data_IF_792923212819
#
_entry.id   IF_792923212819
#
_cell.length_a   1.000
_cell.length_b   1.000
_cell.length_c   1.000
_cell.angle_alpha   90.00
_cell.angle_beta   90.00
_cell.angle_gamma   90.00
#
_symmetry.space_group_name_H-M   'P 1'
#
loop_
_entity.id
_entity.type
_entity.pdbx_description
1 polymer ?
#
# COMPACT_ATOMS: atom_id res chain seq x y z
N UNK A 1 46.88 -21.88 -3.14
CA UNK A 1 45.64 -20.34 -2.61
C UNK A 1 44.32 -20.84 -2.45
N UNK A 2 44.05 -20.72 -1.37
CA UNK A 2 42.49 -20.90 -1.17
C UNK A 2 41.75 -19.47 -1.65
N UNK A 3 40.87 -19.49 -2.20
CA UNK A 3 39.43 -18.12 -2.28
C UNK A 3 38.52 -17.86 -1.34
N UNK A 4 38.84 -17.31 -0.53
CA UNK A 4 37.55 -17.56 0.54
C UNK A 4 36.68 -16.56 -0.18
N UNK A 5 35.55 -17.54 -0.58
CA UNK A 5 34.50 -16.63 -1.17
C UNK A 5 33.76 -15.97 0.29
N UNK A 6 33.24 -15.10 0.42
CA UNK A 6 32.84 -13.82 1.17
C UNK A 6 31.29 -14.68 0.57
N UNK A 7 30.58 -15.28 1.92
CA UNK A 7 29.30 -15.72 2.33
C UNK A 7 28.28 -14.63 2.55
N UNK A 8 27.39 -14.03 1.37
CA UNK A 8 26.37 -13.03 2.12
C UNK A 8 25.88 -13.78 3.05
N UNK A 9 25.94 -13.53 4.10
CA UNK A 9 24.58 -13.99 5.12
C UNK A 9 22.86 -13.53 4.95
N UNK A 10 22.33 -14.52 4.30
CA UNK A 10 20.76 -14.00 4.35
C UNK A 10 20.77 -14.39 5.54
N UNK A 11 21.19 -14.36 6.67
CA UNK A 11 20.31 -14.40 7.74
C UNK A 11 19.35 -13.86 8.65
N UNK A 12 19.30 -12.59 7.68
CA UNK A 12 18.14 -11.25 8.41
C UNK A 12 16.95 -11.42 7.40
N UNK A 13 16.28 -12.73 6.69
CA UNK A 13 15.46 -12.96 6.03
C UNK A 13 14.36 -12.76 7.28
N UNK A 14 14.16 -12.11 8.02
CA UNK A 14 12.96 -11.71 8.47
C UNK A 14 11.69 -12.66 8.20
N UNK A 15 11.03 -13.54 8.74
CA UNK A 15 10.24 -14.01 8.41
C UNK A 15 9.25 -13.53 8.36
N UNK A 16 8.53 -13.31 7.34
CA UNK A 16 7.58 -12.47 6.51
C UNK A 16 6.53 -13.28 7.14
N UNK A 17 5.41 -12.95 8.35
CA UNK A 17 4.65 -13.48 8.93
C UNK A 17 3.69 -14.26 8.26
N UNK A 18 3.57 -15.77 7.79
CA UNK A 18 2.77 -16.42 6.99
C UNK A 18 2.02 -15.81 5.60
N UNK A 19 2.92 -15.61 5.07
CA UNK A 19 2.28 -14.36 3.76
C UNK A 19 1.26 -15.55 3.21
N UNK A 20 -0.15 -15.22 3.18
CA UNK A 20 -1.01 -15.64 2.40
C UNK A 20 -0.64 -15.63 0.75
N UNK A 21 0.03 -16.61 -0.30
CA UNK A 21 0.34 -16.32 -1.44
C UNK A 21 -0.80 -16.14 -2.22
N UNK A 22 -0.75 -15.01 -2.91
CA UNK A 22 -1.77 -14.70 -4.04
C UNK A 22 -1.99 -15.75 -5.15
N UNK A 23 -2.92 -16.23 -5.86
CA UNK A 23 -2.90 -16.80 -6.76
C UNK A 23 -2.68 -16.42 -8.20
N UNK A 24 -2.57 -15.39 -8.06
CA UNK A 24 -1.62 -14.69 -9.09
C UNK A 24 -0.41 -13.82 -8.57
N UNK A 25 0.80 -14.23 -9.32
CA UNK A 25 2.35 -13.16 -8.48
C UNK A 25 2.51 -12.14 -9.77
N UNK A 26 2.23 -10.75 -8.90
CA UNK A 26 1.99 -9.69 -9.20
C UNK A 26 3.85 -9.73 -8.95
N UNK A 27 4.49 -9.16 -10.18
CA UNK A 27 6.04 -8.50 -9.64
C UNK A 27 6.36 -6.59 -10.08
N UNK A 28 6.76 -6.44 -9.30
CA UNK A 28 7.27 -4.92 -9.53
C UNK A 28 7.26 -4.44 -7.57
N UNK A 29 6.83 -2.96 -7.87
CA UNK A 29 6.65 -2.46 -6.70
C UNK A 29 5.08 -2.38 -6.30
N UNK A 30 4.31 -2.27 -6.91
CA UNK A 30 2.53 -2.31 -7.06
C UNK A 30 2.26 -3.64 -6.59
N UNK A 31 2.96 -4.77 -6.90
CA UNK A 31 2.90 -6.39 -7.04
C UNK A 31 3.17 -6.41 -5.70
N UNK A 32 4.19 -5.93 -4.49
CA UNK A 32 4.53 -6.00 -3.49
C UNK A 32 3.33 -5.49 -2.48
N UNK A 33 2.66 -4.21 -2.34
CA UNK A 33 2.03 -3.85 -2.24
C UNK A 33 0.36 -4.73 -2.35
N UNK A 34 0.01 -4.94 -3.46
CA UNK A 34 -0.95 -5.63 -3.77
C UNK A 34 -1.28 -7.01 -3.07
N UNK A 35 -0.06 -7.59 -2.98
CA UNK A 35 0.24 -9.02 -2.40
C UNK A 35 0.31 -8.84 -0.84
N UNK A 36 0.56 -8.06 -0.20
CA UNK A 36 1.07 -7.24 0.65
C UNK A 36 -0.62 -6.78 1.68
N UNK A 37 -1.33 -6.49 0.60
CA UNK A 37 -3.30 -6.13 0.96
C UNK A 37 -3.78 -7.10 1.03
N UNK A 38 -3.39 -7.91 -0.27
CA UNK A 38 -3.98 -9.52 -0.35
C UNK A 38 -3.77 -10.28 1.09
N UNK A 39 -2.54 -10.46 1.21
CA UNK A 39 -2.19 -11.68 2.59
C UNK A 39 -3.20 -10.84 3.67
N UNK A 40 -3.04 -9.05 3.90
CA UNK A 40 -3.61 -9.01 4.81
C UNK A 40 -5.27 -8.85 5.10
N UNK A 41 -5.77 -8.79 4.36
CA UNK A 41 -7.31 -8.74 4.23
C UNK A 41 -7.81 -10.66 3.85
N UNK A 42 -7.09 -11.17 3.85
CA UNK A 42 -7.26 -12.64 3.63
C UNK A 42 -7.37 -13.05 4.72
N UNK A 43 -6.19 -12.66 5.52
CA UNK A 43 -6.04 -12.93 6.99
C UNK A 43 -7.32 -12.87 8.23
N UNK A 44 -7.86 -11.04 7.60
CA UNK A 44 -8.98 -10.92 8.31
C UNK A 44 -10.77 -11.20 7.71
N UNK A 45 -10.08 -12.31 6.98
CA UNK A 45 -11.39 -12.94 5.55
C UNK A 45 -12.35 -11.21 5.46
N UNK A 46 -11.47 -9.92 5.25
CA UNK A 46 -12.19 -9.09 4.44
C UNK A 46 -12.05 -8.68 3.47
N UNK A 47 -11.98 -9.59 2.40
CA UNK A 47 -11.72 -9.32 0.64
C UNK A 47 -12.61 -8.31 0.07
N UNK A 48 -14.12 -9.01 0.68
CA UNK A 48 -14.85 -8.25 -0.67
C UNK A 48 -15.09 -7.06 0.18
N UNK A 49 -14.78 -6.48 1.21
CA UNK A 49 -14.91 -5.07 1.86
C UNK A 49 -13.65 -4.48 0.89
N UNK A 50 -12.85 -4.67 1.19
CA UNK A 50 -11.67 -3.83 0.88
C UNK A 50 -11.42 -3.64 -0.71
N UNK A 51 -11.61 -5.13 -1.19
CA UNK A 51 -12.32 -5.16 -2.95
C UNK A 51 -12.90 -3.48 -3.22
N UNK A 52 -14.39 -3.80 -2.63
CA UNK A 52 -15.39 -2.37 -2.71
C UNK A 52 -14.55 -1.15 -2.17
N UNK A 53 -13.85 -1.22 -1.54
CA UNK A 53 -13.09 0.59 -0.66
C UNK A 53 -12.11 0.84 -1.75
N UNK A 54 -10.88 -0.49 -2.18
CA UNK A 54 -10.52 0.24 -3.35
C UNK A 54 -11.01 0.72 -4.68
N UNK A 55 -11.95 0.15 -4.69
CA UNK A 55 -13.01 0.85 -5.91
C UNK A 55 -13.30 2.28 -5.96
N UNK A 56 -13.83 2.68 -4.67
CA UNK A 56 -14.19 4.16 -4.52
C UNK A 56 -12.75 4.49 -4.11
N UNK A 57 -11.80 3.69 -3.19
CA UNK A 57 -10.23 4.82 -3.93
C UNK A 57 -9.72 5.35 -4.73
N UNK A 58 -10.02 4.21 -6.03
CA UNK A 58 -9.98 4.40 -7.86
C UNK A 58 -10.59 6.25 -7.93
N UNK A 59 -11.80 5.87 -7.62
CA UNK A 59 -12.62 7.11 -7.95
C UNK A 59 -12.56 8.33 -7.24
N UNK A 60 -11.86 8.03 -5.90
CA UNK A 60 -11.80 9.54 -5.26
C UNK A 60 -10.72 9.60 -5.98
N UNK A 61 -9.56 9.24 -6.28
CA UNK A 61 -7.90 9.65 -6.60
C UNK A 61 -8.24 10.27 -8.15
N UNK A 62 -9.17 9.53 -9.03
CA UNK A 62 -9.80 10.74 -10.52
C UNK A 62 -10.14 12.11 -10.15
N UNK A 63 -10.69 12.67 -8.64
CA UNK A 63 -11.19 13.56 -8.77
C UNK A 63 -10.12 14.81 -8.80
N UNK A 64 -10.13 15.86 -9.53
CA UNK A 64 -8.82 16.61 -9.71
C UNK A 64 -8.49 17.83 -8.51
N UNK A 65 -9.41 17.81 -7.96
CA UNK A 65 -8.66 18.62 -6.34
C UNK A 65 -8.03 17.42 -5.47
N UNK A 66 -8.29 16.10 -5.40
CA UNK A 66 -7.42 14.92 -4.57
C UNK A 66 -6.13 14.66 -5.57
N UNK A 67 -6.20 14.55 -6.85
CA UNK A 67 -4.93 14.17 -7.47
C UNK A 67 -3.94 15.29 -7.47
N UNK A 68 -4.55 16.80 -7.76
CA UNK A 68 -3.40 18.14 -7.02
C UNK A 68 -3.22 17.79 -5.85
N UNK A 69 -3.91 17.69 -4.87
CA UNK A 69 -2.69 17.58 -3.84
C UNK A 69 -1.61 16.42 -3.63
N UNK A 70 -1.92 15.21 -4.12
CA UNK A 70 -1.54 14.18 -4.27
C UNK A 70 -0.33 14.64 -5.00
N UNK A 71 -0.26 15.02 -6.47
CA UNK A 71 0.72 15.51 -6.87
C UNK A 71 1.59 16.69 -6.90
N UNK A 72 1.24 17.59 -6.26
CA UNK A 72 1.63 18.62 -6.05
C UNK A 72 3.21 18.58 -4.99
N UNK A 73 4.04 18.54 -5.08
CA UNK A 73 5.10 18.05 -4.18
C UNK A 73 5.82 19.60 -3.36
N UNK A 74 5.00 20.80 -3.42
CA UNK A 74 4.89 21.93 -2.48
C UNK A 74 4.35 21.75 -1.50
N UNK A 75 3.37 20.79 -0.87
CA UNK A 75 2.45 20.37 -0.07
C UNK A 75 3.30 19.50 0.56
N UNK A 76 3.74 19.65 2.27
CA UNK A 76 4.44 18.99 2.88
C UNK A 76 3.25 17.75 3.08
N UNK A 77 4.43 16.79 3.41
CA UNK A 77 3.96 14.97 3.59
C UNK A 77 3.03 14.71 4.20
N UNK A 78 2.98 15.68 5.83
CA UNK A 78 2.07 15.65 7.14
C UNK A 78 1.18 16.10 6.44
N UNK A 79 0.85 17.37 5.67
CA UNK A 79 -0.07 17.63 5.62
C UNK A 79 -1.11 16.96 4.92
N UNK A 80 -0.35 15.59 3.58
CA UNK A 80 -1.01 14.81 2.57
C UNK A 80 -1.33 14.02 3.53
N UNK A 81 -0.67 13.54 4.37
CA UNK A 81 -1.29 12.24 5.13
C UNK A 81 -2.49 12.61 5.98
N UNK A 82 -2.78 13.78 6.58
CA UNK A 82 -3.64 14.36 7.37
C UNK A 82 -4.86 14.64 6.32
N UNK A 83 -4.77 14.83 5.14
CA UNK A 83 -6.06 15.32 4.40
C UNK A 83 -6.58 14.30 3.86
N UNK A 84 -5.34 12.73 3.28
CA UNK A 84 -6.06 11.88 2.98
C UNK A 84 -6.93 10.83 4.24
N UNK A 85 -6.02 11.19 5.43
CA UNK A 85 -6.64 10.57 6.51
C UNK A 85 -8.03 11.23 7.50
N UNK A 86 -8.17 12.27 6.68
CA UNK A 86 -9.52 13.33 7.21
C UNK A 86 -10.42 12.73 6.05
N UNK A 87 -10.02 12.15 5.11
CA UNK A 87 -11.07 11.68 3.68
C UNK A 87 -11.53 10.55 4.37
N UNK A 88 -10.58 9.64 4.51
CA UNK A 88 -10.84 8.34 4.78
C UNK A 88 -11.92 8.28 5.65
N UNK A 89 -11.77 8.82 6.79
CA UNK A 89 -12.27 9.11 8.25
C UNK A 89 -13.59 9.52 7.87
N UNK A 90 -13.93 9.88 6.97
CA UNK A 90 -15.56 11.10 6.29
C UNK A 90 -16.31 9.63 5.54
N UNK A 91 -15.39 8.76 4.78
CA UNK A 91 -16.07 7.60 4.56
C UNK A 91 -16.07 6.91 5.25
N UNK A 92 -15.60 6.15 6.34
CA UNK A 92 -15.63 5.17 7.62
C UNK A 92 -14.97 4.31 6.56
N UNK A 93 -14.01 4.43 6.16
CA UNK A 93 -13.46 3.24 5.62
C UNK A 93 -12.55 1.95 6.65
N UNK A 94 -12.80 0.59 6.35
CA UNK A 94 -11.97 -0.50 7.46
C UNK A 94 -10.77 -0.05 7.59
N UNK A 95 -10.09 -0.19 9.19
CA UNK A 95 -8.98 -0.09 9.41
C UNK A 95 -8.29 -0.65 8.44
N UNK A 96 -8.03 -1.31 7.84
CA UNK A 96 -7.05 -1.94 6.73
C UNK A 96 -6.82 -1.29 5.73
N UNK A 97 -7.80 -0.58 4.94
CA UNK A 97 -7.63 0.49 3.55
C UNK A 97 -7.33 1.77 4.75
N UNK A 98 -7.68 2.17 5.45
CA UNK A 98 -7.23 3.52 6.11
C UNK A 98 -5.45 2.92 6.50
N UNK A 99 -5.14 1.81 7.30
CA UNK A 99 -3.49 1.73 7.17
C UNK A 99 -2.65 1.61 5.80
N UNK A 100 -3.53 1.17 5.42
CA UNK A 100 -2.91 0.79 3.64
C UNK A 100 -2.68 2.54 3.05
N UNK A 101 -3.92 3.29 3.14
CA UNK A 101 -3.79 4.52 2.48
C UNK A 101 -2.94 5.56 2.88
N UNK A 102 -2.38 4.94 4.57
CA UNK A 102 -1.19 5.91 5.46
C UNK A 102 -0.39 5.54 5.19
N UNK A 103 0.10 4.31 4.72
CA UNK A 103 1.63 3.92 4.14
C UNK A 103 1.66 4.45 2.82
N UNK A 104 0.69 4.41 2.03
CA UNK A 104 0.81 5.09 0.45
C UNK A 104 1.34 6.40 0.79
N UNK A 105 0.28 7.03 1.26
CA UNK A 105 0.54 8.82 1.96
C UNK A 105 2.36 8.59 2.25
N UNK A 106 2.63 8.22 3.47
CA UNK A 106 3.99 8.04 3.77
C UNK A 106 4.96 7.72 2.85
N UNK A 107 5.32 7.02 1.81
CA UNK A 107 5.80 6.39 1.00
C UNK A 107 5.75 7.59 -0.22
N UNK A 108 4.91 8.45 -0.08
CA UNK A 108 4.56 9.41 -1.28
C UNK A 108 4.16 8.74 -2.37
N UNK A 109 4.06 7.59 -2.16
CA UNK A 109 2.80 6.73 -3.55
C UNK A 109 1.77 6.23 -3.62
N UNK A 110 0.75 7.68 -3.19
CA UNK A 110 -0.48 8.19 -3.55
C UNK A 110 -0.75 8.00 -4.84
N UNK A 111 0.38 8.68 -5.80
CA UNK A 111 -0.05 8.59 -7.82
C UNK A 111 0.14 7.43 -7.93
N UNK A 112 0.44 6.19 -7.47
CA UNK A 112 0.88 4.61 -8.22
C UNK A 112 -0.52 3.82 -7.23
N UNK A 113 -1.06 4.25 -6.94
CA UNK A 113 -2.58 3.91 -6.16
C UNK A 113 -4.01 3.51 -7.09
N UNK A 114 -3.41 3.36 -8.10
CA UNK A 114 -3.89 2.98 -9.65
C UNK A 114 -3.68 2.26 -10.07
N UNK A 115 -2.30 2.15 -10.46
CA UNK A 115 -1.91 0.65 -10.40
C UNK A 115 -1.71 -1.18 -9.18
N UNK A 116 -2.26 -0.59 -8.04
CA UNK A 116 -1.79 -1.50 -7.12
C UNK A 116 -3.64 -1.67 -6.86
#
# INVERSE_FOLDING_TARGET
FSVKVRSFSTSAVRPLSKLVKPPIQVYGLEGRYATALYSAASKEKKLDQVEKEMNRVSTLLKDPKLSFIVTNPHIKRALKQKTVGDILAKEKFSPLTVNFVNLLAENGRLRQTTDV
#
